data_IF_003194292917
#
_entry.id   IF_003194292917
#
_cell.length_a   1.000
_cell.length_b   1.000
_cell.length_c   1.000
_cell.angle_alpha   90.00
_cell.angle_beta   90.00
_cell.angle_gamma   90.00
#
_symmetry.space_group_name_H-M   'P 1'
#
loop_
_entity.id
_entity.type
_entity.pdbx_description
1 polymer ?
#
# COMPACT_ATOMS: atom_id res chain seq x y z
N UNK A 1 16.45 17.66 7.16
CA UNK A 1 15.28 17.39 7.16
C UNK A 1 15.09 17.05 8.70
N UNK A 2 14.16 18.07 8.62
CA UNK A 2 13.19 17.67 10.22
C UNK A 2 13.04 16.08 9.99
N UNK A 3 13.24 15.76 11.52
CA UNK A 3 12.83 13.73 12.08
C UNK A 3 11.34 13.50 12.22
N UNK A 4 10.37 14.49 12.01
CA UNK A 4 9.16 13.86 12.31
C UNK A 4 8.96 14.53 10.73
N UNK A 5 9.79 14.42 9.69
CA UNK A 5 9.17 14.14 7.98
C UNK A 5 9.32 12.43 7.54
N UNK A 6 8.31 12.08 7.33
CA UNK A 6 7.90 10.78 6.30
C UNK A 6 7.75 10.85 5.45
N UNK A 7 8.76 10.49 4.22
CA UNK A 7 8.75 10.37 2.91
C UNK A 7 8.00 9.37 2.57
N UNK A 8 6.73 9.40 1.40
CA UNK A 8 6.42 8.12 1.22
C UNK A 8 6.05 8.00 -0.30
N UNK A 9 6.26 6.98 -0.85
CA UNK A 9 6.08 6.36 -2.17
C UNK A 9 4.52 5.92 -2.40
N UNK A 10 3.92 6.05 -3.65
CA UNK A 10 2.87 4.80 -4.18
C UNK A 10 3.56 4.15 -4.87
N UNK A 11 3.44 2.83 -5.20
CA UNK A 11 4.64 1.85 -5.85
C UNK A 11 3.47 0.56 -6.20
N UNK A 12 3.77 0.49 -7.63
CA UNK A 12 2.72 -0.45 -8.92
C UNK A 12 3.43 -0.71 -9.49
N UNK A 13 2.87 -2.02 -9.94
CA UNK A 13 3.72 -2.42 -10.77
C UNK A 13 4.16 -1.96 -12.23
N UNK A 14 5.31 -1.99 -13.02
CA UNK A 14 5.16 -1.61 -14.55
C UNK A 14 4.60 -1.95 -15.48
N UNK A 15 3.87 -3.06 -15.53
CA UNK A 15 2.26 -3.51 -16.33
C UNK A 15 1.23 -1.94 -15.99
N UNK A 16 1.18 -1.98 -14.75
CA UNK A 16 0.12 -0.94 -14.10
C UNK A 16 0.68 0.47 -14.28
N UNK A 17 1.95 0.72 -14.13
CA UNK A 17 2.09 2.43 -14.14
C UNK A 17 2.37 2.72 -15.88
N UNK A 18 2.61 1.86 -16.89
CA UNK A 18 2.82 2.26 -18.21
C UNK A 18 1.28 2.19 -18.63
N UNK A 19 0.45 1.81 -18.15
CA UNK A 19 -1.11 1.39 -19.31
C UNK A 19 -1.89 2.90 -18.06
N UNK A 20 -1.95 2.34 -16.57
CA UNK A 20 -2.94 3.63 -15.97
C UNK A 20 -2.25 4.63 -15.35
N UNK A 21 -0.95 4.74 -14.85
CA UNK A 21 -0.18 5.84 -14.49
C UNK A 21 0.25 6.97 -15.26
N UNK A 22 -0.10 7.45 -15.99
CA UNK A 22 0.46 8.62 -17.34
C UNK A 22 1.20 9.80 -16.78
N UNK A 23 2.22 9.84 -17.41
CA UNK A 23 2.95 10.95 -16.55
C UNK A 23 4.03 11.17 -15.75
N UNK A 24 3.73 9.40 -15.21
CA UNK A 24 4.06 9.66 -13.47
C UNK A 24 5.95 9.05 -13.74
N UNK A 25 6.60 9.01 -12.68
CA UNK A 25 8.10 7.97 -12.34
C UNK A 25 7.69 6.78 -12.50
N UNK A 26 8.45 6.04 -13.49
CA UNK A 26 8.63 4.99 -13.62
C UNK A 26 8.72 3.80 -12.28
N UNK A 27 8.73 3.01 -11.90
CA UNK A 27 8.91 2.16 -10.51
C UNK A 27 9.86 2.15 -9.98
N UNK A 28 11.15 2.12 -10.93
CA UNK A 28 13.02 2.34 -10.69
C UNK A 28 13.22 3.73 -10.33
N UNK A 29 12.65 4.44 -11.04
CA UNK A 29 12.79 5.88 -10.14
C UNK A 29 12.29 6.48 -8.76
N UNK A 30 11.37 5.76 -8.27
CA UNK A 30 10.77 6.12 -7.26
C UNK A 30 11.36 5.30 -6.40
N UNK A 31 11.60 3.52 -6.69
CA UNK A 31 12.58 3.04 -5.50
C UNK A 31 13.90 3.86 -5.45
N UNK A 32 14.54 4.21 -6.52
CA UNK A 32 16.05 5.01 -6.20
C UNK A 32 15.64 6.33 -5.60
N UNK A 33 14.38 6.79 -6.11
CA UNK A 33 14.07 8.42 -5.02
C UNK A 33 14.10 7.84 -3.43
N UNK A 34 13.39 6.44 -3.09
CA UNK A 34 13.01 6.42 -1.92
C UNK A 34 14.18 5.80 -0.95
N UNK A 35 15.42 5.11 -1.41
CA UNK A 35 16.63 4.65 -1.29
C UNK A 35 17.69 6.22 -1.08
N UNK A 36 17.57 7.14 -1.88
CA UNK A 36 18.23 8.42 -1.60
C UNK A 36 18.11 8.67 -0.51
N UNK A 37 16.57 8.94 0.11
CA UNK A 37 16.05 9.75 1.16
C UNK A 37 16.20 8.51 2.21
N UNK A 38 16.64 7.33 2.23
CA UNK A 38 16.73 6.47 3.38
C UNK A 38 18.13 6.77 3.45
N UNK A 39 18.70 6.64 2.57
CA UNK A 39 20.04 7.23 2.96
C UNK A 39 21.25 8.57 3.92
N UNK A 40 20.12 9.21 4.05
CA UNK A 40 19.94 10.46 4.50
C UNK A 40 19.29 10.29 5.97
N UNK A 41 18.88 9.10 6.06
CA UNK A 41 18.12 8.62 7.29
C UNK A 41 17.11 8.94 7.66
N UNK A 42 16.52 9.79 6.24
CA UNK A 42 14.74 10.37 6.56
C UNK A 42 14.11 8.55 6.21
N UNK A 43 13.13 8.70 7.45
CA UNK A 43 12.45 7.11 7.36
C UNK A 43 11.36 7.40 6.09
N UNK A 44 11.27 6.26 5.68
CA UNK A 44 10.72 5.88 4.28
C UNK A 44 9.00 5.13 4.53
N UNK A 45 8.39 5.07 3.54
CA UNK A 45 7.23 4.35 3.08
C UNK A 45 7.01 4.08 1.92
N UNK A 46 5.66 3.32 2.03
CA UNK A 46 5.64 2.59 0.57
C UNK A 46 3.94 2.44 0.55
N UNK A 47 3.30 2.77 -0.22
CA UNK A 47 1.72 2.61 -0.63
C UNK A 47 2.24 1.63 -1.64
N UNK A 48 0.84 0.95 -1.48
CA UNK A 48 0.22 -0.11 -2.45
C UNK A 48 -1.39 0.00 -2.62
N UNK A 49 -1.54 0.94 -3.15
CA UNK A 49 -2.72 1.47 -3.50
C UNK A 49 -3.12 2.73 -4.67
N UNK A 50 -3.55 1.90 -5.54
CA UNK A 50 -4.61 0.09 -5.49
C UNK A 50 -3.65 -0.61 -6.04
N UNK A 51 -3.83 -1.74 -5.24
CA UNK A 51 -3.61 -2.71 -5.75
C UNK A 51 -4.14 -3.41 -6.97
N UNK A 52 -3.67 -3.74 -7.98
CA UNK A 52 -4.77 -3.83 -9.34
C UNK A 52 -4.76 -5.30 -10.30
N UNK A 53 -6.10 -6.32 -9.52
CA UNK A 53 -5.87 -7.52 -10.23
C UNK A 53 -5.86 -7.57 -11.77
N UNK A 54 -4.89 -7.99 -12.74
CA UNK A 54 -4.58 -8.50 -14.15
C UNK A 54 -4.11 -10.16 -13.78
N UNK A 55 -3.95 -10.77 -14.97
CA UNK A 55 -3.19 -12.08 -15.03
C UNK A 55 -1.65 -11.73 -15.26
N UNK A 56 -1.12 -12.69 -13.97
CA UNK A 56 -0.25 -12.50 -13.54
C UNK A 56 0.07 -11.14 -12.23
N UNK A 57 -0.30 -10.80 -12.07
CA UNK A 57 -0.33 -9.62 -11.01
C UNK A 57 0.18 -9.87 -9.75
N UNK A 58 -0.55 -11.00 -9.26
CA UNK A 58 0.46 -11.57 -8.24
C UNK A 58 2.25 -11.86 -7.98
N UNK A 59 2.41 -12.20 -8.97
CA UNK A 59 4.13 -12.46 -9.26
C UNK A 59 4.64 -11.25 -9.54
N UNK A 60 4.17 -10.45 -10.18
CA UNK A 60 4.67 -8.87 -10.81
C UNK A 60 4.67 -8.28 -9.38
N UNK A 61 3.96 -7.85 -9.12
CA UNK A 61 4.34 -7.48 -7.12
C UNK A 61 4.99 -8.35 -6.60
N UNK A 62 4.71 -9.00 -6.07
CA UNK A 62 6.17 -9.90 -5.79
C UNK A 62 7.39 -9.53 -6.16
N UNK A 63 7.94 -9.02 -6.79
CA UNK A 63 9.06 -9.01 -7.57
C UNK A 63 9.15 -7.67 -6.70
N UNK A 64 8.45 -6.69 -6.50
CA UNK A 64 8.65 -5.62 -6.34
C UNK A 64 9.03 -5.62 -4.77
N UNK A 65 8.15 -6.44 -3.71
CA UNK A 65 8.16 -6.89 -2.59
C UNK A 65 9.44 -7.18 -2.46
N UNK A 66 10.20 -8.34 -3.19
CA UNK A 66 11.47 -8.88 -2.90
C UNK A 66 12.47 -7.73 -3.10
N UNK A 67 12.47 -6.66 -4.16
CA UNK A 67 13.32 -5.31 -4.42
C UNK A 67 13.60 -5.16 -2.95
N UNK A 68 11.86 -4.36 -2.60
CA UNK A 68 11.97 -3.31 -1.08
C UNK A 68 12.79 -4.09 -0.09
N UNK A 69 12.80 -5.46 0.03
CA UNK A 69 13.35 -6.87 1.27
C UNK A 69 14.63 -6.12 0.69
N UNK A 70 15.27 -6.33 -0.51
CA UNK A 70 16.37 -6.40 -0.44
C UNK A 70 17.10 -5.03 -0.61
N UNK A 71 16.67 -4.09 -0.41
CA UNK A 71 17.23 -2.68 -1.08
C UNK A 71 16.88 -1.51 0.28
N UNK A 72 16.29 -2.22 1.43
CA UNK A 72 15.41 -1.36 2.50
C UNK A 72 15.70 -2.22 4.00
N UNK A 73 16.14 -1.13 4.95
CA UNK A 73 16.18 -2.35 6.36
C UNK A 73 14.80 -2.00 7.29
N UNK A 74 14.27 -2.90 7.84
CA UNK A 74 13.04 -2.48 8.66
C UNK A 74 13.31 -1.16 9.16
N UNK A 75 14.25 -0.80 10.04
CA UNK A 75 14.24 0.30 10.80
C UNK A 75 14.46 1.63 9.61
N UNK A 76 14.42 1.84 8.38
CA UNK A 76 14.71 2.91 7.68
C UNK A 76 12.87 2.93 6.73
N UNK A 77 12.23 1.64 7.38
CA UNK A 77 10.75 1.73 6.39
C UNK A 77 9.87 2.12 8.14
N UNK A 78 8.66 3.13 7.83
CA UNK A 78 8.38 3.72 8.98
C UNK A 78 7.01 2.47 8.49
N UNK A 79 6.24 2.47 7.36
CA UNK A 79 5.05 1.83 7.39
C UNK A 79 5.02 1.22 5.65
N UNK A 80 4.14 0.31 5.08
CA UNK A 80 3.33 -0.27 4.44
C UNK A 80 2.47 -0.33 4.83
N UNK A 81 1.77 0.21 3.29
CA UNK A 81 -0.20 -0.07 3.23
C UNK A 81 -0.43 -0.47 2.15
N UNK A 82 -1.73 -1.14 2.55
CA UNK A 82 -2.35 -2.02 0.88
C UNK A 82 -3.79 -1.51 0.51
N UNK A 83 -4.35 -1.31 -0.55
CA UNK A 83 -5.38 -0.88 -0.60
C UNK A 83 -6.03 -1.02 -2.04
N UNK A 84 -7.60 -1.43 -2.16
CA UNK A 84 -8.07 -1.90 -3.24
C UNK A 84 -8.22 -0.60 -4.06
N UNK A 85 -8.74 -0.80 -5.71
CA UNK A 85 -9.21 -0.22 -6.55
C UNK A 85 -10.84 0.14 -5.88
N UNK A 86 -10.99 1.31 -5.59
CA UNK A 86 -12.30 1.74 -5.20
C UNK A 86 -13.22 2.73 -6.18
N UNK A 87 -13.69 2.22 -7.15
CA UNK A 87 -14.61 3.26 -7.73
C UNK A 87 -15.87 3.86 -6.95
N UNK A 88 -16.18 5.11 -7.47
CA UNK A 88 -17.61 5.78 -7.24
C UNK A 88 -17.89 6.17 -8.13
N UNK A 89 -19.27 5.49 -8.25
CA UNK A 89 -20.47 5.29 -9.84
C UNK A 89 -20.10 6.98 -10.77
N UNK A 90 -19.95 7.85 -9.81
CA UNK A 90 -19.91 9.15 -11.16
C UNK A 90 -18.48 9.17 -12.00
N UNK A 91 -17.55 8.46 -11.11
CA UNK A 91 -16.10 8.17 -12.17
C UNK A 91 -16.23 7.24 -12.90
N UNK A 92 -16.96 5.79 -12.84
CA UNK A 92 -17.10 4.95 -14.13
C UNK A 92 -17.95 5.33 -14.97
N UNK A 93 -18.46 6.79 -14.77
CA UNK A 93 -19.70 7.05 -16.08
C UNK A 93 -18.97 8.58 -16.63
N UNK A 94 -17.82 8.80 -16.04
CA UNK A 94 -16.92 9.86 -16.65
C UNK A 94 -15.94 9.25 -17.19
N UNK A 95 -15.33 7.61 -16.83
CA UNK A 95 -14.14 7.21 -17.10
C UNK A 95 -14.60 6.34 -18.63
N UNK A 96 -15.76 6.02 -18.86
CA UNK A 96 -16.39 5.67 -19.99
C UNK A 96 -16.68 6.36 -21.26
N UNK A 97 -16.70 8.05 -20.37
CA UNK A 97 -17.11 8.97 -21.47
C UNK A 97 -16.03 9.56 -22.12
N UNK A 98 -14.74 9.16 -21.67
CA UNK A 98 -13.47 9.96 -21.97
C UNK A 98 -13.09 8.65 -23.00
N UNK A 99 -11.83 9.66 -24.27
CA UNK A 99 -11.36 8.43 -25.28
C UNK A 99 -9.97 8.26 -25.12
N UNK A 100 -10.02 7.71 -23.07
CA UNK A 100 -9.18 6.88 -22.60
C UNK A 100 -9.02 5.30 -22.95
N UNK A 101 -8.53 4.83 -23.58
CA UNK A 101 -7.95 3.35 -23.34
C UNK A 101 -7.67 2.66 -22.33
N UNK A 102 -8.44 2.66 -21.54
CA UNK A 102 -8.01 1.93 -19.61
C UNK A 102 -8.75 0.53 -19.57
N UNK A 103 -8.10 -0.38 -19.28
CA UNK A 103 -8.64 -1.63 -18.71
C UNK A 103 -9.03 -1.88 -17.50
N UNK A 104 -8.94 -0.84 -16.51
CA UNK A 104 -9.60 -1.01 -15.24
C UNK A 104 -10.95 -1.09 -15.03
N UNK A 105 -11.65 -0.54 -16.09
CA UNK A 105 -12.61 -0.38 -16.07
C UNK A 105 -13.86 -1.93 -16.02
N UNK A 106 -12.85 -2.77 -17.20
CA UNK A 106 -13.12 -4.30 -17.87
C UNK A 106 -13.18 -5.32 -16.40
N UNK A 107 -12.27 -4.89 -15.09
CA UNK A 107 -12.28 -5.76 -14.25
C UNK A 107 -13.81 -5.98 -12.93
N UNK A 108 -13.77 -7.33 -12.44
CA UNK A 108 -15.19 -7.76 -12.24
C UNK A 108 -14.89 -6.90 -10.73
N UNK A 109 -16.64 -5.97 -10.49
CA UNK A 109 -16.65 -5.23 -9.34
C UNK A 109 -17.91 -6.01 -8.31
N UNK A 110 -17.57 -6.05 -7.36
CA UNK A 110 -19.04 -6.06 -6.18
C UNK A 110 -19.17 -4.64 -5.20
N UNK A 111 -20.70 -4.63 -5.23
CA UNK A 111 -20.75 -3.54 -3.96
C UNK A 111 -20.23 -3.40 -2.74
N UNK A 112 -19.92 -2.36 -2.40
CA UNK A 112 -19.18 -2.14 -1.55
C UNK A 112 -19.26 -0.93 -0.86
N UNK A 113 -20.61 -0.68 0.12
CA UNK A 113 -21.26 0.59 0.59
C UNK A 113 -21.22 1.69 -0.60
N UNK A 114 -22.06 1.35 -1.61
CA UNK A 114 -22.47 2.17 -2.28
C UNK A 114 -21.18 2.85 -3.80
N UNK A 115 -20.28 2.11 -3.11
CA UNK A 115 -19.04 2.13 -4.12
C UNK A 115 -18.88 0.66 -5.50
N UNK A 116 -17.84 0.56 -6.00
CA UNK A 116 -17.87 -0.92 -6.96
C UNK A 116 -15.90 -0.75 -6.49
N UNK A 117 -16.11 -2.09 -5.93
CA UNK A 117 -14.64 -2.49 -5.66
C UNK A 117 -14.84 -3.74 -6.00
N UNK A 118 -13.27 -4.77 -6.06
CA UNK A 118 -12.90 -6.08 -6.08
C UNK A 118 -13.82 -7.02 -4.72
N UNK A 119 -14.54 -8.30 -5.46
CA UNK A 119 -15.01 -9.23 -4.74
C UNK A 119 -13.74 -9.24 -3.85
N UNK A 120 -14.63 -9.87 -2.38
CA UNK A 120 -13.88 -9.73 -1.13
C UNK A 120 -12.87 -10.76 -0.82
N UNK A 121 -12.85 -12.37 -1.49
CA UNK A 121 -12.12 -13.27 -1.81
C UNK A 121 -10.74 -12.80 -2.15
N UNK A 122 -11.05 -11.72 -3.88
CA UNK A 122 -9.95 -11.48 -4.03
C UNK A 122 -8.87 -10.29 -3.43
N UNK A 123 -9.45 -9.78 -2.47
CA UNK A 123 -9.13 -8.55 -1.98
C UNK A 123 -7.97 -9.29 -0.92
N UNK A 124 -8.68 -10.33 -0.01
CA UNK A 124 -8.34 -11.21 0.98
C UNK A 124 -7.10 -11.88 0.33
N UNK A 125 -6.97 -12.45 -1.05
CA UNK A 125 -5.41 -12.91 -1.75
C UNK A 125 -4.84 -11.95 -2.29
N UNK A 126 -5.10 -10.93 -2.47
CA UNK A 126 -4.34 -9.94 -2.74
C UNK A 126 -3.73 -9.54 -1.32
N UNK A 127 -3.67 -9.50 -0.22
CA UNK A 127 -3.33 -9.04 0.67
C UNK A 127 -2.89 -9.55 1.86
N UNK A 128 -3.14 -10.82 1.57
CA UNK A 128 -2.55 -12.34 2.09
C UNK A 128 -1.01 -12.00 1.25
N UNK A 129 -0.97 -11.94 0.27
CA UNK A 129 0.08 -12.53 -0.90
C UNK A 129 1.02 -11.11 -0.43
N UNK A 130 0.41 -10.15 -0.55
CA UNK A 130 1.16 -8.60 0.23
C UNK A 130 2.32 -8.87 1.27
N UNK A 131 1.24 -9.38 1.97
CA UNK A 131 1.92 -9.20 3.63
C UNK A 131 2.43 -10.13 3.78
N UNK A 132 1.78 -11.32 3.76
CA UNK A 132 3.19 -12.41 3.62
C UNK A 132 4.49 -12.27 3.03
N UNK A 133 4.76 -11.58 1.86
CA UNK A 133 6.34 -11.24 1.34
C UNK A 133 6.56 -10.44 2.18
N UNK A 134 5.99 -9.59 2.90
CA UNK A 134 7.00 -9.01 4.19
C UNK A 134 7.25 -9.70 5.00
N UNK A 135 7.14 -10.88 5.55
CA UNK A 135 7.34 -11.97 6.69
C UNK A 135 8.59 -11.37 7.14
N UNK A 136 9.65 -10.48 6.87
CA UNK A 136 10.57 -10.33 7.57
C UNK A 136 10.82 -9.16 8.19
N UNK A 137 9.86 -8.57 8.12
CA UNK A 137 9.86 -7.04 8.63
C UNK A 137 8.78 -6.84 9.62
N UNK A 138 7.67 -8.11 10.15
CA UNK A 138 6.72 -7.96 10.78
C UNK A 138 6.84 -8.41 12.30
N UNK A 139 8.15 -8.83 12.31
CA UNK A 139 8.86 -8.97 13.98
C UNK A 139 10.03 -8.72 13.98
N UNK A 140 10.19 -8.22 15.83
CA UNK A 140 11.50 -7.63 16.18
C UNK A 140 11.07 -6.13 16.62
N UNK A 141 12.14 -5.56 17.15
CA UNK A 141 11.71 -3.83 17.86
C UNK A 141 11.61 -2.98 16.87
N UNK A 142 12.36 -3.13 15.94
CA UNK A 142 12.46 -2.10 13.95
C UNK A 142 11.44 -3.00 13.51
N UNK A 143 10.41 -3.74 13.20
CA UNK A 143 9.01 -3.81 12.34
C UNK A 143 8.38 -2.95 11.65
N UNK A 144 8.09 -3.14 11.03
CA UNK A 144 7.36 -2.15 10.02
C UNK A 144 5.78 -2.30 10.42
N UNK A 145 5.47 -1.37 10.10
CA UNK A 145 3.63 -0.86 10.50
C UNK A 145 3.14 -1.26 9.59
N UNK A 146 2.32 -2.37 9.71
CA UNK A 146 1.42 -2.35 8.16
C UNK A 146 -0.51 -2.30 8.29
N UNK A 147 -0.88 -1.44 7.49
CA UNK A 147 -2.37 -1.16 7.78
C UNK A 147 -2.79 -1.75 6.57
N UNK A 148 -4.39 -1.56 6.24
CA UNK A 148 -4.93 -2.04 5.20
C UNK A 148 -6.05 -0.28 4.84
N UNK A 149 -5.87 0.46 3.38
CA UNK A 149 -6.37 2.04 3.21
C UNK A 149 -7.66 1.91 3.08
N UNK A 150 -8.73 2.86 3.45
CA UNK A 150 -9.59 2.47 3.05
C UNK A 150 -10.49 0.95 3.19
N UNK A 151 -10.21 0.47 3.67
CA UNK A 151 -10.98 -1.03 3.17
C UNK A 151 -12.00 -1.98 4.72
N UNK A 152 -12.66 -2.31 4.55
CA UNK A 152 -13.22 -2.91 5.66
C UNK A 152 -12.82 -3.63 6.60
N UNK A 153 -13.48 -3.29 8.11
CA UNK A 153 -12.84 -4.24 9.66
C UNK A 153 -12.45 -5.19 9.44
N UNK A 154 -13.28 -6.40 8.53
CA UNK A 154 -13.69 -7.34 8.66
C UNK A 154 -12.38 -8.34 7.35
N UNK A 155 -11.89 -7.01 7.01
CA UNK A 155 -10.65 -7.49 6.00
C UNK A 155 -9.51 -8.21 7.07
N UNK A 156 -9.07 -7.05 7.59
CA UNK A 156 -7.94 -7.05 8.62
C UNK A 156 -7.48 -8.24 9.37
N UNK A 157 -8.63 -8.88 9.98
CA UNK A 157 -8.30 -10.08 10.96
C UNK A 157 -7.69 -11.13 9.68
N UNK A 158 -8.77 -11.34 8.48
CA UNK A 158 -8.89 -12.48 7.19
C UNK A 158 -7.36 -12.16 6.97
N UNK A 159 -6.67 -10.79 6.78
CA UNK A 159 -5.03 -10.55 6.07
C UNK A 159 -3.79 -10.87 7.05
N UNK A 160 -4.08 -9.98 7.92
CA UNK A 160 -2.99 -9.75 9.07
C UNK A 160 -3.13 -10.73 10.13
N UNK A 161 -4.25 -11.44 10.32
CA UNK A 161 -4.34 -12.00 11.40
C UNK A 161 -4.89 -11.04 12.94
N UNK A 162 -4.89 -9.76 12.93
CA UNK A 162 -4.94 -9.04 13.68
C UNK A 162 -6.20 -7.74 13.63
N UNK A 163 -7.37 -7.16 13.91
CA UNK A 163 -7.82 -6.05 14.04
C UNK A 163 -7.50 -4.72 15.08
N UNK A 164 -7.92 -3.39 14.83
CA UNK A 164 -8.21 -2.72 15.53
C UNK A 164 -9.69 -2.47 16.18
N UNK A 165 -10.45 -2.21 17.70
CA UNK A 165 -11.61 -1.88 17.02
C UNK A 165 -11.73 -1.12 17.13
N UNK A 166 -11.40 -0.10 16.63
CA UNK A 166 -12.00 1.02 16.82
C UNK A 166 -10.87 1.75 15.78
N UNK A 167 -11.65 3.04 14.82
CA UNK A 167 -9.89 3.99 14.20
C UNK A 167 -9.37 4.50 14.91
N UNK A 168 -9.79 4.79 16.35
CA UNK A 168 -9.05 5.68 17.33
C UNK A 168 -8.15 5.12 17.89
N UNK A 169 -8.41 3.63 17.88
CA UNK A 169 -7.05 2.41 18.57
C UNK A 169 -6.39 2.33 17.07
N UNK A 170 -6.89 2.30 15.86
CA UNK A 170 -5.95 2.08 14.38
C UNK A 170 -5.03 3.23 14.84
N UNK A 171 -5.65 4.90 14.93
CA UNK A 171 -4.24 5.98 14.86
C UNK A 171 -3.58 6.04 15.90
N UNK A 172 -3.86 5.57 16.90
CA UNK A 172 -3.28 5.30 18.35
C UNK A 172 -1.79 4.63 18.43
N UNK A 173 -2.33 2.75 17.24
CA UNK A 173 -1.31 2.06 17.08
C UNK A 173 -0.30 2.83 16.01
N UNK A 174 -0.94 3.12 14.82
CA UNK A 174 -0.22 3.73 14.00
C UNK A 174 0.71 4.80 14.41
N UNK A 175 0.30 6.08 15.12
CA UNK A 175 1.46 7.27 15.45
C UNK A 175 2.55 6.61 16.43
N UNK A 176 1.90 5.64 17.08
CA UNK A 176 3.00 5.06 18.05
C UNK A 176 4.09 4.63 17.50
N UNK A 177 3.84 3.52 16.23
CA UNK A 177 4.87 2.91 15.40
C UNK A 177 5.56 3.99 14.58
N UNK A 178 5.05 5.17 14.62
CA UNK A 178 5.80 6.11 13.77
C UNK A 178 6.76 6.74 14.50
N UNK A 179 5.96 7.34 15.95
CA UNK A 179 7.00 8.14 16.97
C UNK A 179 8.45 7.11 17.09
N UNK A 180 7.94 5.82 17.40
CA UNK A 180 8.95 4.96 17.81
C UNK A 180 10.03 4.91 16.68
N UNK A 181 9.59 4.90 15.39
CA UNK A 181 10.44 4.56 14.54
C UNK A 181 11.76 5.60 14.40
N UNK A 182 11.32 7.18 14.48
CA UNK A 182 12.26 8.20 14.77
C UNK A 182 12.71 8.74 15.90
N UNK A 183 12.27 7.39 16.79
CA UNK A 183 12.64 7.70 17.78
C UNK A 183 12.43 9.29 19.04
N UNK A 184 10.69 9.39 18.80
CA UNK A 184 10.09 10.87 19.75
C UNK A 184 9.34 9.53 20.80
N UNK A 185 9.09 10.61 21.49
CA UNK A 185 7.94 10.03 22.73
C UNK A 185 6.54 10.21 21.98
N UNK A 186 5.70 9.18 21.99
CA UNK A 186 4.41 9.39 21.66
C UNK A 186 3.62 10.20 22.83
N UNK A 187 3.40 11.37 22.61
CA UNK A 187 2.52 11.96 23.64
C UNK A 187 1.36 12.02 23.51
N UNK A 188 0.34 11.47 24.37
CA UNK A 188 -1.44 11.37 24.11
C UNK A 188 -1.27 12.13 25.21
#
# INVERSE_FOLDING_TARGET
MPKNILCTWSLNTPTIITNEEHLTASLEKRINAARRIADKGVKVGFHFHPIVEYVGYLDEYKKIYDTLLLKFKPSEVALVSFGTLTFIKPVIKQLRGREFHTKITQIPHEDASGKTSYPQNTKIEMFKHAYKSFAPWQKGEEKVFFYLCMEPHELWEKTFGYNYATNNDFERAMLGAYCKKIGQEFLI
#
